data_IF_735722264395
#
_entry.id   IF_735722264395
#
_cell.length_a   1.000
_cell.length_b   1.000
_cell.length_c   1.000
_cell.angle_alpha   90.00
_cell.angle_beta   90.00
_cell.angle_gamma   90.00
#
_symmetry.space_group_name_H-M   'P 1'
#
loop_
_entity.id
_entity.type
_entity.pdbx_description
1 polymer ?
#
# COMPACT_ATOMS: atom_id res chain seq x y z
N UNK A 1 4.46 11.42 -0.71
CA UNK A 1 4.10 10.16 -1.28
C UNK A 1 4.12 10.32 -2.86
N UNK A 2 3.75 9.00 -3.40
CA UNK A 2 4.93 9.39 -4.64
C UNK A 2 3.35 8.03 -5.36
N UNK A 3 2.68 8.68 -6.55
CA UNK A 3 1.77 8.01 -7.22
C UNK A 3 2.29 6.35 -7.39
N UNK A 4 1.77 5.41 -7.42
CA UNK A 4 2.50 4.20 -8.31
C UNK A 4 1.41 3.22 -8.78
N UNK A 5 1.71 2.28 -9.67
CA UNK A 5 1.00 1.61 -10.13
C UNK A 5 0.39 0.16 -9.18
N UNK A 6 -1.01 -0.19 -9.25
CA UNK A 6 -0.76 -1.52 -8.26
C UNK A 6 -1.59 -2.55 -9.23
N UNK A 7 -1.41 -3.40 -8.63
CA UNK A 7 -2.08 -5.04 -9.64
C UNK A 7 -2.64 -5.23 -8.40
N UNK A 8 -3.88 -5.71 -8.26
CA UNK A 8 -4.44 -5.95 -6.87
C UNK A 8 -6.19 -6.71 -7.80
N UNK A 9 -7.07 -7.36 -6.17
CA UNK A 9 -8.01 -7.71 -6.54
C UNK A 9 -8.85 -7.16 -5.06
N UNK A 10 -10.10 -7.00 -5.93
CA UNK A 10 -10.98 -6.31 -4.24
C UNK A 10 -11.62 -7.83 -3.87
N UNK A 11 -11.87 -8.19 -2.96
CA UNK A 11 -12.67 -8.92 -2.67
C UNK A 11 -14.42 -8.14 -2.13
N UNK A 12 -15.36 -9.08 -2.23
CA UNK A 12 -16.53 -8.65 -2.20
C UNK A 12 -16.62 -8.00 -0.71
N UNK A 13 -15.93 -8.16 0.09
CA UNK A 13 -16.33 -7.36 1.91
C UNK A 13 -15.25 -6.01 1.33
N UNK A 14 -14.57 -5.89 0.43
CA UNK A 14 -13.74 -4.90 -0.08
C UNK A 14 -11.83 -4.39 0.83
N UNK A 15 -11.70 -5.92 1.26
CA UNK A 15 -10.22 -6.25 1.21
C UNK A 15 -9.59 -5.91 0.02
N UNK A 16 -8.84 -5.59 0.33
CA UNK A 16 -7.95 -5.30 -0.92
C UNK A 16 -6.49 -6.59 -0.81
N UNK A 17 -6.52 -7.50 -2.17
CA UNK A 17 -5.26 -8.09 -2.13
C UNK A 17 -4.74 -7.63 -3.37
N UNK A 18 -3.15 -7.00 -2.72
CA UNK A 18 -2.16 -6.38 -3.48
C UNK A 18 -1.20 -7.67 -3.99
N UNK A 19 -0.86 -7.72 -5.61
CA UNK A 19 0.34 -8.72 -6.04
C UNK A 19 1.40 -7.85 -6.02
N UNK A 20 1.16 -6.32 -6.78
CA UNK A 20 2.52 -6.30 -7.00
C UNK A 20 2.32 -4.73 -7.61
N UNK A 21 3.52 -3.94 -6.85
CA UNK A 21 3.59 -2.23 -7.03
C UNK A 21 4.64 -1.65 -8.46
N UNK A 22 4.54 -0.90 -9.25
CA UNK A 22 5.07 -0.35 -10.01
C UNK A 22 6.04 0.60 -9.01
N UNK A 23 7.10 0.23 -9.21
CA UNK A 23 8.24 1.41 -8.32
C UNK A 23 9.22 1.29 -9.32
N UNK A 24 10.12 2.11 -9.50
CA UNK A 24 11.56 2.80 -11.03
C UNK A 24 11.03 1.41 -12.02
N UNK A 25 9.83 1.59 -12.70
CA UNK A 25 9.02 1.44 -13.41
C UNK A 25 9.62 -0.28 -13.89
N UNK A 26 9.64 -1.01 -12.80
CA UNK A 26 9.46 -2.42 -12.51
C UNK A 26 8.13 -2.82 -11.55
N UNK A 27 7.60 -3.84 -11.65
CA UNK A 27 6.64 -4.64 -11.08
C UNK A 27 7.09 -4.93 -10.22
N UNK A 28 7.40 -5.36 -8.60
CA UNK A 28 7.70 -5.83 -7.77
C UNK A 28 6.74 -6.48 -6.78
N UNK A 29 6.63 -7.87 -6.67
CA UNK A 29 5.68 -8.26 -5.78
C UNK A 29 5.86 -7.92 -4.19
N UNK A 30 4.57 -8.17 -3.82
CA UNK A 30 4.37 -7.72 -2.33
C UNK A 30 4.13 -8.76 -1.84
N UNK A 31 4.10 -9.18 -0.06
CA UNK A 31 3.61 -9.68 0.94
C UNK A 31 2.50 -8.55 1.18
N UNK A 32 1.67 -8.93 2.11
CA UNK A 32 0.34 -7.62 2.57
C UNK A 32 0.44 -8.14 4.17
N UNK A 33 -0.15 -7.07 4.67
CA UNK A 33 0.16 -7.06 6.04
C UNK A 33 -1.07 -6.69 6.37
N UNK A 34 -1.70 -5.60 7.62
CA UNK A 34 -3.15 -5.28 8.16
C UNK A 34 -3.37 -3.78 6.92
N UNK A 35 -4.68 -4.31 6.80
CA UNK A 35 -5.70 -3.18 6.07
C UNK A 35 -6.16 -2.34 6.81
N UNK A 36 -6.66 -1.37 6.49
CA UNK A 36 -7.70 -0.43 7.90
C UNK A 36 -8.33 0.82 6.50
N UNK A 37 -9.29 1.53 7.20
CA UNK A 37 -9.89 2.82 6.52
C UNK A 37 -9.84 4.08 7.50
N UNK A 38 -9.88 5.00 6.89
CA UNK A 38 -10.00 6.15 7.08
C UNK A 38 -10.37 7.41 6.34
N UNK A 39 -10.28 9.07 7.00
CA UNK A 39 -10.64 9.81 6.23
C UNK A 39 -9.78 10.22 4.93
N UNK A 40 -8.23 9.49 4.83
CA UNK A 40 -7.42 9.73 3.52
C UNK A 40 -8.00 8.22 2.94
N UNK A 41 -8.91 7.62 2.50
CA UNK A 41 -9.54 6.24 2.20
C UNK A 41 -8.57 4.96 2.61
N UNK A 42 -8.80 4.03 1.88
CA UNK A 42 -8.22 2.38 1.92
C UNK A 42 -6.49 2.03 1.87
N UNK A 43 -6.33 2.24 3.31
CA UNK A 43 -5.02 1.69 3.93
C UNK A 43 -4.54 0.05 3.44
N UNK A 44 -3.23 0.08 3.20
CA UNK A 44 -2.82 -1.65 2.54
C UNK A 44 -1.09 -1.50 3.23
N UNK A 45 -0.98 -2.07 4.05
CA UNK A 45 0.42 -2.46 4.27
C UNK A 45 1.08 -3.35 4.01
N UNK A 46 2.03 -3.08 2.90
CA UNK A 46 2.57 -3.91 2.01
C UNK A 46 3.89 -4.46 2.37
N UNK A 47 4.47 -5.35 2.01
CA UNK A 47 6.01 -5.75 2.22
C UNK A 47 6.84 -6.02 0.62
N UNK A 48 7.92 -5.19 0.79
CA UNK A 48 8.05 -5.14 -0.36
C UNK A 48 9.69 -6.38 -0.29
N UNK A 49 10.12 -6.59 -1.28
CA UNK A 49 11.41 -7.73 -1.10
C UNK A 49 12.50 -6.58 -0.62
N UNK A 50 13.31 -7.68 0.02
CA UNK A 50 14.05 -7.59 1.63
C UNK A 50 14.09 -6.94 2.20
N UNK A 51 12.55 -6.83 2.84
CA UNK A 51 11.75 -7.20 4.16
C UNK A 51 11.56 -5.17 4.59
N UNK A 52 11.45 -4.70 3.41
CA UNK A 52 11.09 -3.34 3.57
C UNK A 52 9.81 -3.14 3.71
N UNK A 53 8.87 -2.43 4.75
CA UNK A 53 7.49 -2.30 5.17
C UNK A 53 6.87 -0.83 4.62
N UNK A 54 5.78 -0.69 4.12
CA UNK A 54 5.29 0.38 3.18
C UNK A 54 4.28 0.69 2.69
N UNK A 55 3.49 1.90 3.37
CA UNK A 55 2.02 1.95 3.05
C UNK A 55 1.28 2.44 2.08
N UNK A 56 0.16 1.21 1.13
CA UNK A 56 -0.36 2.09 0.31
C UNK A 56 -1.47 2.61 0.77
N UNK A 57 -1.82 3.92 0.57
CA UNK A 57 -3.42 4.68 0.31
C UNK A 57 -3.86 4.69 -1.25
N UNK A 58 -5.45 4.10 -1.20
CA UNK A 58 -6.00 4.68 -2.23
C UNK A 58 -6.93 5.14 -1.24
N UNK A 59 -7.09 6.23 -2.52
CA UNK A 59 -7.33 7.76 -2.28
C UNK A 59 -9.03 7.72 -2.64
N UNK A 60 -9.77 7.75 -2.01
CA UNK A 60 -11.43 7.97 -2.72
C UNK A 60 -12.13 9.31 -3.37
N UNK A 61 -12.47 9.08 -4.24
CA UNK A 61 -12.44 10.05 -4.67
C UNK A 61 -11.39 10.04 -6.62
N UNK A 62 -10.73 9.93 -6.25
CA UNK A 62 -9.30 9.96 -7.37
C UNK A 62 -9.32 8.55 -7.50
N UNK A 63 -9.33 7.53 -7.13
CA UNK A 63 -9.08 5.80 -7.56
C UNK A 63 -7.69 5.52 -7.86
N UNK A 64 -6.88 6.85 -6.94
CA UNK A 64 -4.96 6.94 -6.98
C UNK A 64 -4.54 6.21 -6.12
N UNK A 65 -3.46 5.28 -6.24
CA UNK A 65 -2.89 4.45 -5.33
C UNK A 65 -1.56 5.27 -4.85
N UNK A 66 -1.06 5.74 -4.01
CA UNK A 66 -0.34 6.21 -3.50
C UNK A 66 0.65 5.57 -2.46
N UNK A 67 2.10 5.68 -2.21
CA UNK A 67 2.95 5.18 -1.90
C UNK A 67 3.14 6.10 -0.54
N UNK A 68 3.28 5.83 0.54
CA UNK A 68 3.62 6.41 1.75
C UNK A 68 4.90 6.48 1.77
N UNK A 69 5.97 7.66 2.02
CA UNK A 69 7.38 7.29 2.19
C UNK A 69 7.84 6.71 3.44
N UNK A 70 8.81 6.47 3.66
CA UNK A 70 9.38 5.78 5.13
C UNK A 70 9.23 7.07 6.14
N UNK A 71 8.38 7.11 6.64
CA UNK A 71 8.85 7.69 8.22
C UNK A 71 10.33 7.39 8.53
N UNK A 72 11.41 8.52 7.95
CA UNK A 72 12.61 7.77 9.62
C UNK A 72 11.77 8.37 10.69
N UNK A 73 11.81 7.27 11.98
CA UNK A 73 11.78 7.51 13.17
C UNK A 73 9.82 7.35 13.44
N UNK A 74 9.48 6.13 13.13
CA UNK A 74 8.16 5.92 14.04
C UNK A 74 7.99 4.86 14.52
N UNK A 75 8.66 4.37 15.41
CA UNK A 75 9.03 3.00 16.54
C UNK A 75 7.88 3.79 17.64
N UNK A 76 7.00 3.38 17.62
CA UNK A 76 5.68 3.23 18.37
C UNK A 76 4.98 2.19 18.78
N UNK A 77 4.85 1.55 19.17
CA UNK A 77 4.03 0.09 20.33
C UNK A 77 2.85 -0.02 19.76
N UNK A 78 3.18 -1.82 20.27
CA UNK A 78 3.04 -2.44 21.44
C UNK A 78 3.75 -3.28 21.32
#
# INVERSE_FOLDING_TARGET
MESVGVDCNFSQDGLVQVKKVLINGRWLPVGQGRQWGDENGRHVLIMLPGNEVRELVLQPGTLRWWLVGTKDGGVTAV
#
